data_IF_392513755130
#
_entry.id   IF_392513755130
#
_cell.length_a   1.000
_cell.length_b   1.000
_cell.length_c   1.000
_cell.angle_alpha   90.00
_cell.angle_beta   90.00
_cell.angle_gamma   90.00
#
_symmetry.space_group_name_H-M   'P 1'
#
loop_
_entity.id
_entity.type
_entity.pdbx_description
1 polymer ?
#
# COMPACT_ATOMS: atom_id res chain seq x y z
N UNK A 1 10.27 17.19 9.57
CA UNK A 1 9.60 17.40 9.18
C UNK A 1 9.13 16.89 7.56
N UNK A 2 8.52 15.88 7.46
CA UNK A 2 8.92 15.13 6.13
C UNK A 2 7.05 15.50 6.00
N UNK A 3 7.24 16.45 4.26
CA UNK A 3 6.09 17.01 3.75
C UNK A 3 6.19 15.42 2.47
N UNK A 4 5.24 14.74 3.40
CA UNK A 4 4.29 13.83 2.29
C UNK A 4 3.83 14.27 1.50
N UNK A 5 3.88 14.76 0.23
CA UNK A 5 3.04 15.24 -0.57
C UNK A 5 2.00 13.90 -1.02
N UNK A 6 0.91 13.86 -0.46
CA UNK A 6 -0.39 13.34 -1.06
C UNK A 6 -0.38 13.87 -2.29
N UNK A 7 -0.81 12.96 -3.48
CA UNK A 7 -0.87 13.11 -4.86
C UNK A 7 -2.08 14.60 -4.80
N UNK A 8 -2.33 15.46 -5.42
CA UNK A 8 -2.89 17.06 -5.55
C UNK A 8 -4.19 16.49 -4.84
N UNK A 9 -4.71 15.95 -4.79
CA UNK A 9 -6.41 15.75 -5.36
C UNK A 9 -6.95 14.81 -3.73
N UNK A 10 -6.07 15.02 -2.19
CA UNK A 10 -6.60 15.18 -1.72
C UNK A 10 -6.95 16.86 -0.73
N UNK A 11 -8.19 17.09 -0.56
CA UNK A 11 -8.81 17.91 -0.71
C UNK A 11 -10.01 17.21 0.83
N UNK A 12 -9.63 17.90 2.15
CA UNK A 12 -10.50 17.86 3.45
C UNK A 12 -11.69 18.94 2.88
N UNK A 13 -12.01 18.46 2.11
CA UNK A 13 -13.92 18.79 1.76
C UNK A 13 -15.21 17.78 2.14
N UNK A 14 -15.75 17.45 3.16
CA UNK A 14 -17.24 16.81 3.79
C UNK A 14 -16.76 15.23 3.54
N UNK A 15 -15.65 14.68 2.67
CA UNK A 15 -16.19 13.20 2.86
C UNK A 15 -14.59 12.57 2.83
N UNK A 16 -13.71 12.55 4.20
CA UNK A 16 -12.80 12.33 4.35
C UNK A 16 -12.37 10.80 4.04
N UNK A 17 -13.37 10.10 4.50
CA UNK A 17 -13.37 8.37 4.05
C UNK A 17 -13.48 8.16 2.68
N UNK A 18 -14.34 8.80 1.96
CA UNK A 18 -14.07 8.53 0.30
C UNK A 18 -12.63 8.68 -0.26
N UNK A 19 -12.27 9.69 0.11
CA UNK A 19 -10.84 10.10 -0.10
C UNK A 19 -9.74 8.98 0.36
N UNK A 20 -9.70 8.64 1.53
CA UNK A 20 -8.78 7.90 2.10
C UNK A 20 -9.03 6.02 1.31
N UNK A 21 -10.19 5.95 1.54
CA UNK A 21 -10.67 4.77 0.60
C UNK A 21 -10.31 4.85 -1.05
N UNK A 22 -10.28 5.90 -1.89
CA UNK A 22 -9.45 5.89 -3.05
C UNK A 22 -8.23 5.71 -3.08
N UNK A 23 -7.57 6.49 -2.42
CA UNK A 23 -5.88 6.27 -1.86
C UNK A 23 -5.86 5.07 -1.41
N UNK A 24 -5.95 4.13 -0.82
CA UNK A 24 -6.19 2.83 -0.67
C UNK A 24 -6.16 2.03 -1.88
N UNK A 25 -7.33 2.52 -2.73
CA UNK A 25 -7.22 1.64 -3.92
C UNK A 25 -6.21 1.84 -5.14
N UNK A 26 -6.01 3.22 -5.11
CA UNK A 26 -4.56 3.23 -5.99
C UNK A 26 -3.44 2.79 -5.28
N UNK A 27 -3.01 2.49 -3.98
CA UNK A 27 -2.08 1.71 -3.07
C UNK A 27 -1.96 0.35 -3.42
N UNK A 28 -3.21 -0.10 -3.40
CA UNK A 28 -3.68 -1.44 -4.03
C UNK A 28 -3.03 -1.54 -5.30
N UNK A 29 -3.51 -0.78 -6.36
CA UNK A 29 -3.11 -0.76 -7.24
C UNK A 29 -1.49 -1.13 -8.35
N UNK A 30 -1.15 -0.38 -7.02
CA UNK A 30 0.68 -0.32 -6.89
C UNK A 30 1.18 -1.49 -6.19
N UNK A 31 0.89 -1.94 -5.64
CA UNK A 31 0.97 -3.13 -4.95
C UNK A 31 1.03 -4.58 -6.04
N UNK A 32 -0.51 -3.94 -6.41
CA UNK A 32 -0.29 -5.71 -7.78
C UNK A 32 0.57 -5.09 -8.62
N UNK A 33 0.47 -3.81 -9.38
CA UNK A 33 1.69 -3.46 -10.47
C UNK A 33 2.82 -4.02 -9.96
N UNK A 34 3.55 -3.67 -8.94
CA UNK A 34 5.27 -4.21 -8.34
C UNK A 34 4.72 -5.53 -8.28
N UNK A 35 4.07 -6.18 -8.04
CA UNK A 35 4.32 -7.67 -7.89
C UNK A 35 3.98 -8.14 -9.51
N UNK A 36 3.15 -7.67 -10.47
CA UNK A 36 3.88 -8.30 -11.90
C UNK A 36 4.86 -7.87 -12.31
N UNK A 37 5.64 -6.86 -12.00
CA UNK A 37 6.54 -6.48 -12.71
C UNK A 37 7.42 -7.44 -11.92
N UNK A 38 7.67 -7.67 -10.71
CA UNK A 38 8.24 -8.90 -9.72
C UNK A 38 8.08 -10.01 -10.45
N UNK A 39 6.84 -10.90 -10.74
CA UNK A 39 7.02 -11.95 -11.78
C UNK A 39 7.63 -11.79 -12.86
N UNK A 40 7.67 -10.69 -13.81
CA UNK A 40 8.87 -10.45 -14.96
C UNK A 40 9.92 -10.09 -14.98
N UNK A 41 10.86 -10.14 -13.72
CA UNK A 41 12.06 -9.10 -13.72
C UNK A 41 12.94 -10.24 -12.54
N UNK A 42 12.04 -10.72 -11.67
CA UNK A 42 12.56 -11.60 -10.72
C UNK A 42 12.86 -10.66 -9.54
N UNK A 43 12.44 -9.04 -9.76
CA UNK A 43 13.77 -8.44 -8.61
C UNK A 43 12.94 -8.00 -7.40
N UNK A 44 13.38 -9.17 -6.53
CA UNK A 44 12.77 -9.01 -5.21
C UNK A 44 13.19 -7.91 -4.38
N UNK A 45 14.21 -7.25 -4.70
CA UNK A 45 14.51 -6.07 -3.71
C UNK A 45 13.47 -4.66 -4.16
N UNK A 46 13.30 -4.61 -5.68
CA UNK A 46 12.47 -3.41 -5.91
C UNK A 46 10.74 -3.76 -5.77
N UNK A 47 10.91 -5.12 -5.77
CA UNK A 47 9.40 -5.33 -4.89
C UNK A 47 9.54 -5.07 -3.45
N UNK A 48 10.36 -5.24 -2.67
CA UNK A 48 10.25 -4.73 -1.41
C UNK A 48 10.11 -3.69 -1.03
N UNK A 49 11.13 -3.11 -2.08
CA UNK A 49 11.09 -1.33 -1.36
C UNK A 49 9.60 -0.54 -2.10
N UNK A 50 8.98 -1.31 -3.18
CA UNK A 50 7.99 -0.86 -3.29
C UNK A 50 6.81 -1.24 -1.94
N UNK A 51 6.62 -2.04 -1.99
CA UNK A 51 5.87 -2.81 -0.49
C UNK A 51 5.94 -2.10 0.80
N UNK A 52 7.26 -1.73 1.05
CA UNK A 52 7.56 -0.69 2.17
C UNK A 52 7.18 0.55 1.77
N UNK A 53 7.16 1.13 0.58
CA UNK A 53 6.77 2.75 0.56
C UNK A 53 5.55 3.12 0.59
N UNK A 54 4.75 1.95 0.02
CA UNK A 54 3.14 1.42 0.11
C UNK A 54 2.26 1.42 1.83
N UNK A 55 3.28 0.44 2.74
CA UNK A 55 3.24 0.43 3.69
C UNK A 55 3.09 1.88 5.06
N UNK A 56 4.12 2.32 4.78
CA UNK A 56 4.31 3.77 5.10
C UNK A 56 3.58 4.57 4.74
N UNK A 57 2.72 5.14 3.76
CA UNK A 57 1.90 5.76 2.82
C UNK A 57 0.69 4.99 3.79
N UNK A 58 0.31 4.56 3.96
CA UNK A 58 -0.78 3.97 4.12
C UNK A 58 -0.81 4.40 6.09
N UNK A 59 0.00 4.00 6.81
CA UNK A 59 0.18 4.53 7.84
C UNK A 59 0.04 6.23 8.02
N UNK A 60 0.91 6.71 7.00
CA UNK A 60 0.46 8.69 7.30
C UNK A 60 -0.57 8.34 7.03
N UNK A 61 -1.47 7.99 5.80
CA UNK A 61 -3.07 8.04 5.30
C UNK A 61 -3.66 7.82 7.21
N UNK A 62 -3.51 6.88 7.68
CA UNK A 62 -4.47 6.67 8.79
C UNK A 62 -3.91 7.48 9.37
N UNK A 63 -3.23 8.03 9.68
CA UNK A 63 -2.61 8.98 10.75
C UNK A 63 -3.19 10.74 10.47
N UNK A 64 -3.10 10.70 9.28
CA UNK A 64 -4.26 11.91 9.22
C UNK A 64 -5.63 11.82 9.50
N UNK A 65 -6.16 10.63 9.40
CA UNK A 65 -7.66 10.62 9.75
C UNK A 65 -8.05 10.66 11.24
N UNK A 66 -8.41 11.83 11.64
CA UNK A 66 -9.00 11.91 12.96
C UNK A 66 -9.88 11.24 13.48
N UNK A 67 -10.70 10.66 12.43
CA UNK A 67 -11.87 9.88 12.61
C UNK A 67 -11.73 8.47 11.74
N UNK A 68 -10.81 7.36 12.36
CA UNK A 68 -11.07 6.26 11.62
C UNK A 68 -12.77 5.16 11.42
N UNK A 69 -12.86 5.54 10.44
CA UNK A 69 -14.37 5.03 10.07
C UNK A 69 -14.13 3.14 10.06
N UNK A 70 -15.12 2.35 10.08
CA UNK A 70 -14.75 0.73 9.95
C UNK A 70 -14.44 0.71 8.70
N UNK A 71 -14.96 1.10 7.62
CA UNK A 71 -14.54 1.12 6.13
C UNK A 71 -13.19 1.63 5.69
N UNK A 72 -12.74 2.41 6.22
CA UNK A 72 -11.24 2.97 6.27
C UNK A 72 -10.45 1.82 6.92
N UNK A 73 -10.90 1.46 7.87
CA UNK A 73 -10.10 0.87 8.41
C UNK A 73 -9.94 -0.86 7.86
N UNK A 74 -11.42 -1.76 7.44
CA UNK A 74 -10.97 -2.53 6.81
C UNK A 74 -10.28 -2.90 5.24
N UNK A 75 -10.23 -1.73 4.47
CA UNK A 75 -9.54 -1.30 3.38
C UNK A 75 -7.84 -1.66 3.55
N UNK A 76 -8.06 -1.06 4.76
CA UNK A 76 -6.51 -0.68 5.08
C UNK A 76 -6.13 -2.40 5.27
N UNK A 77 -6.76 -2.99 6.48
CA UNK A 77 -6.14 -3.97 6.88
C UNK A 77 -6.09 -5.06 5.47
N UNK A 78 -7.04 -4.91 4.19
CA UNK A 78 -7.02 -5.59 3.07
C UNK A 78 -5.63 -5.11 2.07
N UNK A 79 -5.50 -3.89 2.38
CA UNK A 79 -4.19 -3.96 2.08
C UNK A 79 -2.85 -4.03 2.76
N UNK A 80 -2.81 -4.28 3.73
CA UNK A 80 -1.94 -4.90 4.77
C UNK A 80 -1.91 -6.17 4.40
N UNK A 81 -2.86 -6.94 4.24
CA UNK A 81 -2.70 -8.46 3.90
C UNK A 81 -2.25 -8.65 2.45
N UNK A 82 -2.53 -7.90 1.42
CA UNK A 82 -2.16 -7.79 0.16
C UNK A 82 -0.56 -8.01 0.56
N UNK A 83 0.19 -6.58 1.11
CA UNK A 83 1.59 -6.70 0.91
C UNK A 83 2.17 -7.57 1.39
N UNK A 84 1.64 -8.06 3.04
CA UNK A 84 2.08 -9.11 3.01
C UNK A 84 2.58 -10.57 2.61
N UNK A 85 1.25 -10.66 1.79
CA UNK A 85 1.36 -12.08 0.83
C UNK A 85 2.58 -11.80 -0.21
N UNK A 86 2.41 -10.51 -1.06
CA UNK A 86 3.96 -10.30 -1.79
C UNK A 86 4.83 -10.30 -1.27
N UNK A 87 5.13 -9.97 0.17
CA UNK A 87 6.48 -10.36 0.98
C UNK A 87 6.53 -11.61 1.05
N UNK A 88 5.82 -12.32 1.43
CA UNK A 88 5.59 -13.69 1.32
C UNK A 88 5.93 -14.48 0.55
N UNK A 89 5.41 -14.36 -0.94
CA UNK A 89 5.82 -14.85 -2.28
C UNK A 89 7.23 -14.85 -2.64
N UNK A 90 7.86 -13.75 -1.87
CA UNK A 90 9.29 -13.12 -2.53
C UNK A 90 9.97 -14.07 -1.31
N UNK A 91 9.57 -14.39 -0.41
CA UNK A 91 10.15 -15.76 0.30
C UNK A 91 10.00 -16.86 0.14
N UNK A 92 9.38 -17.31 -0.47
CA UNK A 92 9.38 -18.53 -1.17
C UNK A 92 9.63 -19.12 -1.98
N UNK A 93 9.44 -17.86 -2.81
CA UNK A 93 10.41 -18.14 -4.51
C UNK A 93 11.67 -18.43 -4.04
N UNK A 94 12.32 -17.75 -3.24
CA UNK A 94 14.06 -17.74 -2.34
C UNK A 94 14.42 -18.65 -2.28
N UNK A 95 13.25 -19.94 -0.96
CA UNK A 95 13.34 -21.28 -0.88
C UNK A 95 13.10 -22.49 -1.83
N UNK A 96 12.78 -21.93 -2.93
CA UNK A 96 12.71 -23.16 -4.16
C UNK A 96 13.98 -22.86 -4.94
N UNK A 97 14.75 -22.70 -4.59
CA UNK A 97 16.34 -22.38 -5.51
C UNK A 97 17.21 -22.73 -5.09
N UNK A 98 17.05 -23.59 -3.84
CA UNK A 98 18.34 -24.12 -3.02
C UNK A 98 18.11 -25.51 -3.32
#
# INVERSE_FOLDING_TARGET
MSAFSFNTTYQPTGDQQKDAIAQIDIMQSRAVQANLAYQSSQDAETLMKQLGQINDELGALLDSLENHTPLVRKNADELIALLLLFTRQVGQSRTDLI
#
